data_IF_569589721664
#
_entry.id   IF_569589721664
#
_cell.length_a   1.000
_cell.length_b   1.000
_cell.length_c   1.000
_cell.angle_alpha   90.00
_cell.angle_beta   90.00
_cell.angle_gamma   90.00
#
_symmetry.space_group_name_H-M   'P 1'
#
loop_
_entity.id
_entity.type
_entity.pdbx_description
1 polymer ?
#
# COMPACT_ATOMS: atom_id res chain seq x y z
N UNK A 1 33.28 0.45 78.62
CA UNK A 1 32.01 0.98 78.54
C UNK A 1 31.82 0.47 76.78
N UNK A 2 31.22 -0.06 76.16
CA UNK A 2 31.41 -0.46 74.75
C UNK A 2 29.95 0.38 74.00
N UNK A 3 29.36 0.85 72.99
CA UNK A 3 28.28 1.21 72.68
C UNK A 3 27.56 0.52 72.21
N UNK A 4 26.49 0.96 72.95
CA UNK A 4 24.93 0.01 73.14
C UNK A 4 24.78 -0.30 71.26
N UNK A 5 24.37 -1.54 70.90
CA UNK A 5 23.79 -1.67 69.44
C UNK A 5 22.81 -1.29 69.41
N UNK A 6 21.73 -0.47 68.62
CA UNK A 6 20.83 -0.32 67.93
C UNK A 6 19.97 -1.19 67.16
N UNK A 7 19.23 -2.01 67.58
CA UNK A 7 18.24 -2.92 67.13
C UNK A 7 17.94 -2.44 65.73
N UNK A 8 17.61 -3.38 65.00
CA UNK A 8 17.13 -2.37 63.41
C UNK A 8 15.73 -2.43 63.97
N UNK A 9 14.89 -1.61 63.65
CA UNK A 9 13.23 -1.56 63.91
C UNK A 9 13.03 -1.89 62.30
N UNK A 10 12.52 -3.19 62.48
CA UNK A 10 11.15 -3.84 61.58
C UNK A 10 10.23 -2.85 60.95
N UNK A 11 11.25 -2.66 59.56
CA UNK A 11 10.34 -2.02 58.51
C UNK A 11 9.02 -2.56 58.22
N UNK A 12 7.53 -2.45 58.48
CA UNK A 12 6.57 -2.88 58.56
C UNK A 12 6.39 -2.99 56.47
N UNK A 13 6.28 -4.41 56.08
CA UNK A 13 6.71 -3.62 54.30
C UNK A 13 5.34 -3.52 53.98
N UNK A 14 5.86 -2.34 53.22
CA UNK A 14 4.41 -1.17 52.62
C UNK A 14 3.50 -2.27 51.77
N UNK A 15 2.20 -1.80 52.10
CA UNK A 15 0.99 -2.44 51.75
C UNK A 15 1.05 -2.53 50.34
N UNK A 16 0.42 -4.25 49.76
CA UNK A 16 0.52 -4.59 48.82
C UNK A 16 -0.17 -3.63 47.42
N UNK A 17 0.66 -2.68 46.10
CA UNK A 17 -0.42 -2.00 45.36
C UNK A 17 -1.83 -2.84 45.05
N UNK A 18 -2.37 -1.34 44.93
CA UNK A 18 -4.12 -1.26 44.47
C UNK A 18 -4.02 -0.68 43.36
N UNK A 19 -4.66 -1.44 42.20
CA UNK A 19 -5.17 -0.87 40.79
C UNK A 19 -7.04 -0.28 41.69
N UNK A 20 -7.64 0.73 41.28
CA UNK A 20 -8.44 1.36 41.98
C UNK A 20 -9.42 0.48 42.72
N UNK A 21 -8.31 0.01 44.15
CA UNK A 21 -8.92 -0.68 45.33
C UNK A 21 -8.95 -2.51 44.85
N UNK A 22 -8.90 -2.32 43.86
CA UNK A 22 -8.55 -4.08 43.41
C UNK A 22 -6.98 -4.15 43.75
N UNK A 23 -6.88 -5.89 44.68
CA UNK A 23 -5.18 -6.40 44.58
C UNK A 23 -5.11 -6.48 43.14
N UNK A 24 -3.25 -6.64 43.15
CA UNK A 24 -2.90 -7.35 41.87
C UNK A 24 -3.51 -8.37 41.65
N UNK A 25 -3.85 -8.53 40.19
CA UNK A 25 -4.20 -9.79 39.90
C UNK A 25 -2.53 -10.50 39.21
N UNK A 26 -2.74 -12.04 39.23
CA UNK A 26 -1.92 -12.76 39.13
C UNK A 26 -2.04 -12.26 36.91
N UNK A 27 -0.73 -12.49 36.51
CA UNK A 27 -0.65 -12.37 34.75
C UNK A 27 -1.36 -13.26 34.45
N UNK A 28 -1.31 -14.78 34.48
CA UNK A 28 -2.20 -15.59 34.06
C UNK A 28 -3.38 -15.09 33.75
N UNK A 29 -4.36 -14.28 35.03
CA UNK A 29 -5.91 -13.91 34.89
C UNK A 29 -5.63 -13.26 33.47
N UNK A 30 -4.53 -12.09 33.10
CA UNK A 30 -5.14 -11.29 32.11
C UNK A 30 -4.67 -11.80 30.83
N UNK A 31 -3.92 -13.24 30.65
CA UNK A 31 -3.14 -13.85 29.39
C UNK A 31 -4.92 -14.69 29.11
N UNK A 32 -5.28 -15.61 29.75
CA UNK A 32 -6.18 -15.98 29.75
C UNK A 32 -7.45 -15.50 28.99
N UNK A 33 -7.77 -14.37 29.71
CA UNK A 33 -8.78 -13.38 29.44
C UNK A 33 -8.40 -12.86 28.24
N UNK A 34 -7.05 -12.35 27.49
CA UNK A 34 -6.42 -11.60 26.45
C UNK A 34 -6.77 -12.64 25.23
N UNK A 35 -6.38 -14.00 25.71
CA UNK A 35 -6.53 -15.15 24.54
C UNK A 35 -8.46 -15.54 24.29
N UNK A 36 -8.89 -15.37 25.34
CA UNK A 36 -10.78 -15.37 25.09
C UNK A 36 -10.73 -14.34 24.12
N UNK A 37 -10.51 -13.19 24.62
CA UNK A 37 -10.87 -11.95 23.80
C UNK A 37 -10.63 -12.02 22.40
N UNK A 38 -9.09 -12.45 22.18
CA UNK A 38 -8.70 -12.70 20.61
C UNK A 38 -9.22 -13.54 20.07
N UNK A 39 -9.69 -14.59 20.46
CA UNK A 39 -10.09 -15.48 19.85
C UNK A 39 -12.14 -15.16 19.62
N UNK A 40 -12.85 -14.11 20.21
CA UNK A 40 -13.90 -13.74 20.01
C UNK A 40 -14.07 -12.76 18.80
N UNK A 41 -13.25 -11.67 18.97
CA UNK A 41 -12.83 -10.22 18.54
C UNK A 41 -11.86 -10.35 16.80
N UNK A 42 -10.73 -11.04 16.92
CA UNK A 42 -9.92 -11.15 15.94
C UNK A 42 -10.67 -11.75 14.74
N UNK A 43 -10.64 -11.24 13.99
CA UNK A 43 -11.58 -11.96 12.57
C UNK A 43 -9.89 -12.00 11.37
N UNK A 44 -10.86 -13.76 11.19
CA UNK A 44 -9.44 -14.18 10.29
C UNK A 44 -10.54 -14.64 9.55
N UNK A 45 -9.92 -14.03 7.69
CA UNK A 45 -11.10 -14.79 6.44
C UNK A 45 -10.62 -16.16 6.14
N UNK A 46 -11.49 -17.04 5.48
CA UNK A 46 -11.29 -17.79 5.12
C UNK A 46 -10.60 -17.23 3.14
N UNK A 47 -9.56 -18.46 3.29
CA UNK A 47 -8.85 -18.14 1.89
C UNK A 47 -8.25 -19.92 1.66
N UNK A 48 -8.25 -20.07 0.47
CA UNK A 48 -7.52 -21.51 -0.46
C UNK A 48 -6.00 -21.42 -0.11
N UNK A 49 -5.36 -22.14 -0.44
CA UNK A 49 -3.95 -22.29 0.12
C UNK A 49 -3.07 -21.26 -0.72
N UNK A 50 -3.61 -21.37 -1.96
CA UNK A 50 -2.66 -20.68 -3.41
C UNK A 50 -3.21 -19.09 -3.06
N UNK A 51 -4.74 -18.25 -2.46
CA UNK A 51 -4.49 -17.56 -2.07
C UNK A 51 -3.89 -17.18 -1.03
N UNK A 52 -3.36 -17.82 0.06
CA UNK A 52 -2.86 -17.72 1.22
C UNK A 52 -1.65 -17.51 0.86
N UNK A 53 -0.45 -18.04 0.01
CA UNK A 53 0.84 -18.35 -0.42
C UNK A 53 0.45 -16.83 -1.56
N UNK A 54 -0.37 -16.54 -2.31
CA UNK A 54 -0.38 -15.22 -2.81
C UNK A 54 -0.67 -13.93 -1.98
N UNK A 55 -0.99 -14.13 -0.80
CA UNK A 55 -0.82 -13.39 0.00
C UNK A 55 0.17 -12.65 0.98
N UNK A 56 1.14 -14.23 1.38
CA UNK A 56 2.33 -13.98 1.68
C UNK A 56 3.03 -13.41 1.09
N UNK A 57 3.05 -13.65 -0.06
CA UNK A 57 4.27 -13.42 -1.31
C UNK A 57 3.88 -11.27 -1.66
N UNK A 58 3.08 -11.16 -1.28
CA UNK A 58 3.17 -9.95 -1.42
C UNK A 58 2.84 -9.28 -0.56
N UNK A 59 3.20 -9.78 0.62
CA UNK A 59 3.38 -9.38 2.00
C UNK A 59 4.79 -9.16 2.13
N UNK A 60 5.73 -10.51 2.05
CA UNK A 60 6.96 -10.23 1.81
C UNK A 60 7.73 -9.34 0.86
N UNK A 61 7.05 -9.20 -0.14
CA UNK A 61 7.55 -8.11 -0.95
C UNK A 61 7.31 -6.39 -0.60
N UNK A 62 5.96 -6.06 0.13
CA UNK A 62 5.73 -5.06 1.01
C UNK A 62 6.67 -4.62 1.64
N UNK A 63 7.45 -5.45 2.56
CA UNK A 63 8.27 -5.13 3.14
C UNK A 63 9.72 -4.95 2.75
N UNK A 64 9.79 -4.99 1.54
CA UNK A 64 11.58 -5.49 0.88
C UNK A 64 12.24 -6.57 1.52
N UNK A 65 12.07 -7.18 1.21
CA UNK A 65 12.37 -8.85 1.91
C UNK A 65 12.84 -9.67 0.58
N UNK A 66 12.19 -9.23 -0.42
CA UNK A 66 12.29 -10.13 -1.94
C UNK A 66 14.10 -9.73 -2.45
N UNK A 67 14.29 -10.68 -3.18
CA UNK A 67 16.20 -10.35 -3.98
C UNK A 67 15.56 -10.76 -5.41
N UNK A 68 14.85 -9.58 -6.13
CA UNK A 68 14.35 -10.16 -7.65
C UNK A 68 14.06 -12.23 -7.57
N UNK A 69 14.19 -12.56 -7.99
CA UNK A 69 13.39 -14.18 -8.45
C UNK A 69 14.42 -15.27 -7.21
N UNK A 70 15.24 -14.55 -6.61
CA UNK A 70 15.86 -15.14 -5.59
C UNK A 70 14.34 -15.51 -4.27
N UNK A 71 14.75 -16.37 -3.55
CA UNK A 71 13.67 -16.88 -2.30
C UNK A 71 12.64 -17.77 -3.18
N UNK A 72 12.13 -18.41 -1.96
CA UNK A 72 10.88 -19.95 -2.63
C UNK A 72 10.10 -19.77 -1.58
N UNK A 73 9.18 -19.71 -1.60
CA UNK A 73 7.71 -20.52 -0.79
C UNK A 73 6.96 -21.93 -1.00
N UNK A 74 6.72 -22.04 -0.49
CA UNK A 74 6.43 -23.70 -0.40
C UNK A 74 5.32 -23.82 0.39
N UNK A 75 4.34 -24.53 0.15
CA UNK A 75 3.44 -25.64 1.44
C UNK A 75 2.91 -26.87 0.94
N UNK A 76 2.50 -28.10 1.99
CA UNK A 76 2.26 -28.90 1.64
C UNK A 76 0.87 -29.57 0.88
N UNK A 77 0.81 -30.24 -0.29
CA UNK A 77 -0.30 -30.14 -1.10
C UNK A 77 -1.16 -31.16 -0.07
N UNK A 78 -2.54 -30.81 -0.33
CA UNK A 78 -3.65 -31.45 0.02
C UNK A 78 -3.91 -32.96 -0.88
N UNK A 79 -3.42 -33.11 -1.83
CA UNK A 79 -3.05 -34.34 -2.78
C UNK A 79 -2.87 -35.71 -1.55
N UNK A 80 -1.78 -35.06 -0.48
CA UNK A 80 -0.88 -35.98 0.13
C UNK A 80 0.88 -35.81 0.05
N UNK A 81 1.09 -36.78 0.99
CA UNK A 81 2.74 -36.99 0.90
C UNK A 81 3.48 -36.81 -0.17
N UNK A 82 4.69 -36.37 0.08
CA UNK A 82 5.17 -36.06 -1.83
C UNK A 82 4.53 -35.07 -2.14
N UNK A 83 3.92 -34.06 -2.02
CA UNK A 83 3.53 -33.23 -3.25
C UNK A 83 3.04 -31.86 -2.49
N UNK A 84 3.70 -30.78 -2.97
CA UNK A 84 3.63 -29.24 -2.18
C UNK A 84 3.39 -28.39 -3.55
N UNK A 85 3.03 -27.38 -2.88
CA UNK A 85 2.89 -26.03 -3.64
C UNK A 85 3.94 -25.34 -3.45
N UNK A 86 4.61 -24.92 -4.78
CA UNK A 86 5.49 -23.28 -4.68
C UNK A 86 5.11 -22.71 -5.60
N UNK A 87 5.59 -21.37 -5.98
CA UNK A 87 5.46 -20.37 -6.70
C UNK A 87 6.11 -20.63 -7.82
N UNK A 88 5.48 -20.54 -9.20
CA UNK A 88 6.09 -20.81 -10.31
C UNK A 88 7.13 -20.05 -10.28
N UNK A 89 8.69 -20.35 -11.23
CA UNK A 89 9.96 -19.75 -11.05
C UNK A 89 9.57 -18.72 -12.78
N UNK A 90 10.27 -17.17 -12.14
CA UNK A 90 10.16 -16.21 -13.39
C UNK A 90 9.05 -15.46 -12.67
N UNK A 91 8.76 -15.09 -11.61
CA UNK A 91 7.99 -14.14 -10.88
C UNK A 91 8.52 -13.22 -10.13
N UNK A 92 8.39 -11.86 -10.18
CA UNK A 92 8.23 -11.44 -8.36
C UNK A 92 7.43 -11.99 -7.40
N UNK A 93 7.64 -11.61 -6.55
CA UNK A 93 6.68 -11.89 -5.31
C UNK A 93 5.53 -10.78 -4.93
N UNK A 94 5.78 -9.81 -5.40
CA UNK A 94 4.66 -8.57 -5.75
C UNK A 94 3.73 -9.08 -6.61
N UNK A 95 3.96 -9.90 -7.96
CA UNK A 95 3.24 -10.26 -8.79
C UNK A 95 2.21 -11.59 -8.59
N UNK A 96 2.80 -12.60 -7.68
CA UNK A 96 2.23 -13.65 -7.30
C UNK A 96 0.53 -13.33 -7.25
N UNK A 97 -0.09 -14.11 -7.98
CA UNK A 97 -1.45 -14.18 -7.74
C UNK A 97 -1.78 -16.23 -7.51
N UNK A 98 -2.89 -16.16 -6.97
CA UNK A 98 -3.26 -17.74 -6.95
C UNK A 98 -2.98 -18.72 -8.11
N UNK A 99 -3.32 -18.19 -9.64
CA UNK A 99 -3.16 -19.10 -10.47
C UNK A 99 -1.30 -19.26 -10.82
N UNK A 100 -0.47 -18.18 -9.98
CA UNK A 100 0.82 -18.58 -10.63
C UNK A 100 1.31 -19.75 -9.82
N UNK A 101 0.55 -20.22 -8.56
CA UNK A 101 0.95 -21.75 -7.61
C UNK A 101 0.56 -22.83 -8.29
N UNK A 102 2.05 -23.71 -9.01
CA UNK A 102 2.23 -24.66 -9.18
C UNK A 102 2.36 -26.03 -7.92
N UNK A 103 1.83 -27.31 -8.49
CA UNK A 103 1.76 -28.62 -7.33
C UNK A 103 3.41 -29.25 -8.14
N UNK A 104 4.07 -29.76 -7.14
CA UNK A 104 5.23 -30.25 -7.68
C UNK A 104 5.38 -31.77 -6.62
N UNK A 105 6.12 -32.55 -7.38
CA UNK A 105 6.13 -34.05 -6.86
C UNK A 105 7.83 -34.12 -5.88
N UNK A 106 8.16 -34.91 -5.32
CA UNK A 106 9.67 -35.19 -4.60
C UNK A 106 10.50 -34.65 -5.44
N UNK A 107 10.56 -35.12 -6.95
CA UNK A 107 11.38 -34.35 -8.09
C UNK A 107 11.07 -33.24 -8.35
N UNK A 108 10.18 -32.18 -7.50
CA UNK A 108 10.11 -31.08 -8.78
C UNK A 108 9.95 -31.28 -9.48
N UNK A 109 9.24 -32.24 -10.19
CA UNK A 109 8.47 -32.10 -11.53
C UNK A 109 6.72 -31.47 -11.33
N UNK A 110 6.80 -30.86 -12.11
CA UNK A 110 5.07 -29.80 -12.11
C UNK A 110 4.15 -31.35 -12.54
N UNK A 111 3.24 -31.04 -11.82
CA UNK A 111 1.96 -32.13 -11.20
C UNK A 111 1.02 -31.08 -11.92
N UNK A 112 0.64 -30.49 -11.29
CA UNK A 112 -0.22 -29.07 -11.75
C UNK A 112 -0.13 -27.53 -11.94
N UNK A 113 -0.86 -27.14 -13.06
CA UNK A 113 -0.34 -25.78 -12.83
C UNK A 113 0.80 -25.59 -14.57
N UNK A 114 0.63 -24.28 -14.40
CA UNK A 114 1.53 -23.82 -15.57
C UNK A 114 3.21 -23.16 -15.28
N UNK A 115 4.14 -23.77 -15.95
CA UNK A 115 5.68 -23.61 -15.33
C UNK A 115 6.91 -24.55 -14.70
N UNK A 116 7.14 -24.00 -14.19
CA UNK A 116 8.96 -24.79 -13.26
C UNK A 116 8.49 -24.20 -12.16
N UNK A 117 9.45 -25.36 -11.36
CA UNK A 117 9.71 -24.66 -9.87
C UNK A 117 11.15 -24.03 -10.08
N UNK A 118 11.53 -23.44 -8.40
CA UNK A 118 12.58 -22.69 -8.15
C UNK A 118 13.43 -24.12 -8.23
N UNK A 119 14.34 -24.31 -8.84
CA UNK A 119 15.11 -25.42 -8.57
C UNK A 119 15.20 -25.16 -7.05
N UNK A 120 15.68 -24.37 -6.41
CA UNK A 120 16.68 -24.36 -5.32
C UNK A 120 15.29 -24.63 -3.85
N UNK A 121 14.25 -24.71 -4.54
CA UNK A 121 13.30 -25.38 -3.36
C UNK A 121 13.21 -26.74 -3.30
N UNK A 122 14.10 -27.57 -3.66
CA UNK A 122 14.42 -28.93 -3.19
C UNK A 122 14.95 -28.95 -1.89
N UNK A 123 16.08 -27.95 -1.41
CA UNK A 123 16.18 -27.76 0.23
C UNK A 123 14.59 -27.88 0.76
N UNK A 124 13.64 -27.62 0.75
CA UNK A 124 12.20 -27.32 0.80
C UNK A 124 12.14 -28.64 1.55
N UNK A 125 11.89 -29.77 -0.07
CA UNK A 125 11.60 -30.84 0.69
C UNK A 125 12.58 -31.87 0.99
N UNK A 126 13.32 -31.64 1.60
CA UNK A 126 14.25 -32.39 2.50
C UNK A 126 13.71 -31.95 4.06
N UNK A 127 13.21 -30.81 3.75
CA UNK A 127 12.53 -30.05 5.49
C UNK A 127 11.57 -30.66 5.87
N UNK A 128 10.63 -30.68 4.79
CA UNK A 128 9.34 -31.52 4.64
C UNK A 128 8.96 -32.74 5.37
N UNK A 129 10.22 -33.41 4.61
CA UNK A 129 10.25 -35.16 4.97
C UNK A 129 11.40 -35.45 6.32
N UNK A 130 11.85 -34.12 6.61
CA UNK A 130 12.06 -34.29 7.89
C UNK A 130 11.10 -33.78 9.36
N UNK A 131 10.94 -32.96 8.90
CA UNK A 131 9.56 -32.54 9.72
C UNK A 131 8.39 -32.57 9.07
N UNK A 132 7.36 -33.28 10.05
CA UNK A 132 6.00 -33.33 9.87
C UNK A 132 4.99 -32.35 10.02
N UNK A 133 5.63 -31.47 11.23
CA UNK A 133 5.16 -30.65 11.74
C UNK A 133 4.96 -29.46 10.65
N UNK A 134 6.30 -29.07 10.27
CA UNK A 134 5.69 -28.45 9.23
C UNK A 134 5.17 -28.51 8.02
N UNK A 135 4.10 -27.48 7.44
CA UNK A 135 3.10 -26.76 6.65
C UNK A 135 3.73 -26.03 5.08
N UNK A 136 4.28 -24.83 5.82
CA UNK A 136 5.04 -23.89 4.81
C UNK A 136 6.23 -23.65 5.40
N UNK A 137 6.98 -22.99 4.07
CA UNK A 137 8.56 -22.91 4.13
C UNK A 137 8.50 -21.67 3.62
N UNK A 138 8.95 -20.25 3.92
CA UNK A 138 9.78 -19.82 2.97
C UNK A 138 10.96 -19.51 3.16
N UNK A 139 12.13 -18.52 2.04
CA UNK A 139 13.24 -18.31 2.13
C UNK A 139 13.49 -17.50 1.48
N UNK A 140 13.99 -16.03 2.10
CA UNK A 140 14.36 -15.21 1.50
C UNK A 140 16.06 -14.76 1.62
N UNK A 141 16.25 -13.84 0.57
CA UNK A 141 17.17 -13.21 0.57
C UNK A 141 17.76 -11.41 1.42
N UNK A 142 16.84 -11.62 2.33
CA UNK A 142 16.64 -9.99 3.27
C UNK A 142 17.28 -9.59 3.12
N UNK A 143 17.28 -7.93 3.09
CA UNK A 143 18.81 -6.95 3.17
C UNK A 143 19.28 -7.23 4.42
N UNK A 144 18.64 -7.02 5.70
CA UNK A 144 19.53 -7.12 6.64
C UNK A 144 19.90 -8.55 7.52
N UNK A 145 18.96 -9.73 7.40
CA UNK A 145 19.53 -11.21 7.78
C UNK A 145 21.20 -11.10 6.31
N UNK A 146 20.86 -10.52 5.18
CA UNK A 146 22.17 -10.90 4.45
C UNK A 146 23.51 -10.20 5.52
N UNK A 147 23.07 -8.72 5.44
CA UNK A 147 23.37 -7.99 6.81
C UNK A 147 24.74 -8.92 7.55
N UNK A 148 23.57 -9.34 8.45
CA UNK A 148 24.06 -10.24 9.63
C UNK A 148 24.74 -11.65 9.14
N UNK A 149 24.36 -12.53 8.08
CA UNK A 149 25.15 -13.98 8.05
C UNK A 149 26.27 -13.73 7.05
N UNK A 150 26.30 -12.68 6.47
CA UNK A 150 27.87 -11.78 5.77
C UNK A 150 28.69 -11.85 6.51
N UNK A 151 28.74 -11.49 7.66
CA UNK A 151 29.34 -10.94 9.12
C UNK A 151 29.31 -12.39 9.57
N UNK A 152 29.00 -13.84 9.34
CA UNK A 152 28.87 -14.68 10.18
C UNK A 152 28.47 -15.01 11.20
N UNK A 153 27.27 -13.89 11.28
CA UNK A 153 26.82 -13.69 13.10
C UNK A 153 26.01 -14.26 13.42
N UNK A 154 25.28 -15.08 14.19
CA UNK A 154 23.93 -15.65 14.64
C UNK A 154 23.39 -14.47 15.48
N UNK A 155 21.54 -14.88 15.33
CA UNK A 155 20.50 -14.20 16.03
C UNK A 155 21.24 -14.13 17.46
N UNK A 156 20.86 -12.39 17.85
CA UNK A 156 21.00 -12.29 19.30
C UNK A 156 19.34 -11.57 19.62
N UNK A 157 19.01 -12.56 20.57
CA UNK A 157 17.34 -11.77 20.75
C UNK A 157 17.57 -10.74 21.89
N UNK A 158 17.53 -9.80 21.59
CA UNK A 158 17.85 -8.58 22.75
C UNK A 158 16.72 -7.70 22.65
N UNK A 159 15.36 -8.24 22.08
CA UNK A 159 14.10 -6.85 22.49
C UNK A 159 13.02 -8.28 22.09
N UNK A 160 11.90 -7.27 22.88
CA UNK A 160 10.59 -8.56 23.46
C UNK A 160 10.22 -8.82 22.35
N UNK A 161 9.93 -7.97 21.00
CA UNK A 161 8.90 -8.50 20.20
C UNK A 161 9.63 -9.45 19.58
N UNK A 162 11.04 -9.67 19.63
CA UNK A 162 11.74 -10.97 19.09
C UNK A 162 12.01 -11.86 19.44
N UNK A 163 11.67 -12.31 20.89
CA UNK A 163 11.38 -13.49 21.65
C UNK A 163 10.60 -14.83 20.96
N UNK A 164 10.23 -14.58 19.93
CA UNK A 164 9.35 -15.74 19.17
C UNK A 164 10.74 -16.87 18.35
N UNK A 165 11.74 -15.94 18.64
CA UNK A 165 13.11 -16.53 17.88
C UNK A 165 13.95 -16.96 19.08
N UNK A 166 13.89 -16.87 20.42
CA UNK A 166 14.32 -16.89 21.67
C UNK A 166 14.28 -19.11 21.75
N UNK A 167 15.91 -19.40 21.74
CA UNK A 167 16.04 -20.75 21.22
C UNK A 167 15.31 -21.79 20.42
N UNK A 168 14.67 -20.57 19.15
CA UNK A 168 13.87 -21.27 18.02
C UNK A 168 14.29 -20.51 16.70
N UNK A 169 15.85 -19.73 16.68
CA UNK A 169 16.66 -19.76 15.95
C UNK A 169 18.19 -20.37 14.79
N UNK A 170 18.08 -21.34 14.40
CA UNK A 170 19.62 -21.68 14.27
C UNK A 170 20.39 -21.28 13.41
N UNK A 171 21.81 -21.68 13.82
CA UNK A 171 22.72 -20.68 12.34
C UNK A 171 23.49 -21.79 11.64
N UNK A 172 23.91 -21.88 10.15
CA UNK A 172 24.45 -22.67 9.62
C UNK A 172 25.57 -21.58 9.60
N UNK A 173 27.09 -22.12 10.41
CA UNK A 173 28.06 -21.06 9.64
C UNK A 173 28.52 -21.46 8.60
N UNK A 174 28.89 -22.12 7.68
CA UNK A 174 29.56 -22.95 6.31
C UNK A 174 28.25 -22.76 5.36
N UNK A 175 28.49 -22.01 4.58
CA UNK A 175 27.98 -22.06 3.42
C UNK A 175 28.18 -23.56 3.02
N UNK A 176 27.04 -24.25 2.51
CA UNK A 176 27.33 -25.80 1.38
C UNK A 176 27.03 -25.30 0.15
N UNK A 177 27.22 -23.96 -0.61
CA UNK A 177 26.63 -23.76 -2.00
C UNK A 177 25.61 -23.34 -2.04
N UNK A 178 25.38 -23.63 -3.33
CA UNK A 178 23.68 -23.12 -3.93
C UNK A 178 22.89 -24.02 -3.65
N UNK A 179 21.52 -24.43 -2.99
CA UNK A 179 20.89 -25.37 -2.85
C UNK A 179 19.96 -25.97 -3.95
N UNK A 180 20.57 -26.51 -4.68
CA UNK A 180 20.03 -27.01 -5.92
C UNK A 180 20.29 -28.50 -5.76
N UNK A 181 20.79 -29.37 -4.76
CA UNK A 181 21.07 -30.95 -4.84
C UNK A 181 20.64 -31.68 -3.72
N UNK A 182 20.85 -32.48 -3.01
CA UNK A 182 20.03 -33.05 -2.29
C UNK A 182 21.26 -33.11 -0.83
N UNK A 183 22.51 -32.65 -1.11
CA UNK A 183 23.80 -32.91 -0.21
C UNK A 183 23.23 -31.43 0.52
N UNK A 184 22.98 -30.15 -0.24
CA UNK A 184 23.04 -29.18 0.59
C UNK A 184 21.44 -28.91 0.96
N UNK A 185 20.15 -30.11 0.77
CA UNK A 185 19.45 -30.01 1.38
C UNK A 185 19.87 -30.91 3.17
N UNK A 186 20.46 -31.69 2.94
CA UNK A 186 20.89 -32.46 4.00
C UNK A 186 21.49 -31.46 5.56
N UNK A 187 22.15 -30.78 4.71
CA UNK A 187 22.95 -30.42 5.86
C UNK A 187 22.32 -29.13 6.18
N UNK A 188 21.83 -27.90 5.62
CA UNK A 188 20.63 -27.59 6.19
C UNK A 188 19.23 -27.97 6.97
N UNK A 189 18.87 -29.09 6.82
CA UNK A 189 17.61 -29.52 7.61
C UNK A 189 18.51 -30.19 8.96
N UNK A 190 19.82 -30.91 8.70
CA UNK A 190 20.49 -31.17 10.06
C UNK A 190 20.97 -29.85 10.96
N UNK A 191 21.02 -28.85 10.43
CA UNK A 191 21.25 -27.60 11.02
C UNK A 191 20.17 -26.67 11.33
N UNK A 192 18.76 -27.05 10.45
CA UNK A 192 17.72 -26.85 11.50
C UNK A 192 17.11 -26.99 12.39
N UNK A 193 17.41 -28.54 13.05
CA UNK A 193 17.14 -29.39 13.57
C UNK A 193 15.47 -29.60 13.96
N UNK A 194 15.41 -29.13 15.23
CA UNK A 194 13.38 -28.93 15.60
C UNK A 194 13.28 -27.32 15.45
N UNK A 195 14.10 -26.42 15.46
CA UNK A 195 13.60 -24.95 15.27
C UNK A 195 12.45 -24.64 13.92
N UNK A 196 11.86 -23.35 14.00
CA UNK A 196 11.40 -23.09 12.91
C UNK A 196 11.91 -21.47 12.26
N UNK A 197 13.34 -21.58 12.29
CA UNK A 197 14.02 -20.61 11.71
C UNK A 197 15.61 -20.65 11.36
N UNK A 198 15.95 -20.46 10.59
CA UNK A 198 17.56 -21.18 10.48
C UNK A 198 17.89 -19.68 9.59
N UNK A 199 19.66 -19.29 9.90
CA UNK A 199 20.08 -17.61 9.49
C UNK A 199 21.37 -19.23 8.84
N UNK A 200 21.47 -18.34 7.35
CA UNK A 200 22.18 -19.65 6.55
C UNK A 200 23.92 -18.34 6.10
N UNK A 201 24.66 -18.60 6.65
CA UNK A 201 25.77 -17.86 6.30
C UNK A 201 26.34 -17.84 4.65
N UNK A 202 26.60 -16.53 4.60
CA UNK A 202 27.15 -16.27 3.20
C UNK A 202 25.42 -16.52 2.14
N UNK A 203 24.46 -16.56 2.57
CA UNK A 203 23.15 -16.87 2.13
C UNK A 203 22.02 -16.36 2.08
N UNK A 204 20.70 -16.32 3.27
CA UNK A 204 20.19 -15.49 3.44
C UNK A 204 19.11 -16.55 4.61
N UNK A 205 17.85 -16.21 5.05
CA UNK A 205 17.25 -17.10 5.76
C UNK A 205 16.22 -18.40 5.28
N UNK A 206 15.85 -18.99 6.26
CA UNK A 206 15.02 -19.89 6.46
C UNK A 206 13.65 -20.26 7.35
N UNK A 207 12.54 -19.74 7.09
CA UNK A 207 11.55 -20.29 7.64
C UNK A 207 10.58 -20.95 7.60
N UNK A 208 10.19 -21.87 8.76
CA UNK A 208 9.36 -23.45 8.79
C UNK A 208 7.83 -23.08 9.97
N UNK A 209 6.91 -22.81 9.00
CA UNK A 209 5.90 -23.06 10.38
C UNK A 209 4.95 -23.64 9.64
N UNK A 210 3.84 -24.00 10.76
CA UNK A 210 2.61 -25.10 11.00
C UNK A 210 2.00 -24.41 10.11
N UNK A 211 1.48 -23.13 9.71
CA UNK A 211 1.39 -22.76 8.25
C UNK A 211 1.67 -21.69 7.31
N UNK A 212 1.57 -21.68 6.23
CA UNK A 212 1.59 -19.73 5.30
C UNK A 212 1.89 -19.08 6.10
N UNK A 213 0.27 -18.08 7.04
CA UNK A 213 0.67 -17.60 7.73
C UNK A 213 1.70 -17.45 8.77
N UNK A 214 1.82 -19.05 8.99
CA UNK A 214 3.23 -18.85 10.39
C UNK A 214 4.39 -18.87 10.15
N UNK A 215 4.92 -19.31 8.78
CA UNK A 215 6.12 -19.10 8.28
C UNK A 215 6.57 -17.86 7.66
N UNK A 216 5.45 -16.85 7.05
CA UNK A 216 5.27 -15.48 6.13
C UNK A 216 5.53 -14.73 7.97
N UNK A 217 5.04 -15.08 8.89
CA UNK A 217 5.36 -14.40 10.26
C UNK A 217 6.45 -14.06 10.60
N UNK A 218 6.87 -15.60 10.84
CA UNK A 218 8.40 -15.94 10.88
C UNK A 218 9.52 -15.38 10.19
N UNK A 219 9.41 -15.33 9.07
CA UNK A 219 9.97 -14.04 7.92
C UNK A 219 10.43 -12.76 8.10
N UNK A 220 8.78 -12.45 8.07
CA UNK A 220 9.22 -10.73 8.49
C UNK A 220 9.49 -10.25 9.53
N UNK A 221 9.53 -11.30 10.68
CA UNK A 221 10.17 -10.96 12.12
C UNK A 221 11.63 -11.18 11.93
N UNK A 222 11.86 -12.05 11.38
CA UNK A 222 13.26 -12.73 11.76
C UNK A 222 14.26 -11.69 10.57
N UNK A 223 14.00 -10.70 9.60
CA UNK A 223 14.31 -9.60 8.65
C UNK A 223 14.74 -8.62 9.73
N UNK A 224 13.45 -8.11 10.88
CA UNK A 224 13.06 -7.04 11.47
C UNK A 224 14.01 -7.66 12.72
N UNK A 225 14.42 -8.68 13.69
CA UNK A 225 15.45 -9.55 14.43
C UNK A 225 16.71 -8.78 14.00
N UNK A 226 16.92 -9.25 12.86
CA UNK A 226 18.53 -8.72 12.18
C UNK A 226 18.39 -7.49 11.77
N UNK A 227 17.60 -6.79 11.75
CA UNK A 227 17.80 -5.06 11.18
C UNK A 227 17.98 -4.12 12.97
N UNK A 228 17.44 -5.13 13.83
CA UNK A 228 17.57 -4.14 15.37
C UNK A 228 19.04 -4.84 15.88
N UNK A 229 19.17 -6.04 15.20
CA UNK A 229 20.63 -6.19 15.93
C UNK A 229 21.81 -5.26 14.95
N UNK A 230 21.30 -5.67 13.75
CA UNK A 230 22.73 -4.61 12.75
C UNK A 230 22.50 -3.19 13.60
N UNK A 231 21.64 -2.43 14.10
CA UNK A 231 21.28 -1.14 14.35
C UNK A 231 21.62 -0.87 15.36
N UNK A 232 21.33 -1.64 16.33
CA UNK A 232 21.46 -1.29 17.72
C UNK A 232 23.33 -1.96 18.26
N UNK A 233 24.02 -2.58 17.31
CA UNK A 233 25.14 -2.43 17.39
C UNK A 233 26.14 -1.02 17.28
N UNK A 234 25.18 -0.23 16.76
CA UNK A 234 26.02 1.01 16.61
C UNK A 234 26.10 1.96 17.87
N UNK A 235 25.24 1.51 18.90
CA UNK A 235 25.13 2.11 20.45
C UNK A 235 25.96 1.04 21.61
N UNK A 236 26.30 0.25 20.75
CA UNK A 236 27.61 -0.65 21.63
C UNK A 236 27.07 -2.39 22.19
N UNK A 237 27.50 -3.05 22.60
CA UNK A 237 27.45 -4.43 22.61
C UNK A 237 26.35 -4.63 22.82
N UNK A 238 24.77 -5.78 22.18
CA UNK A 238 23.70 -6.40 22.49
C UNK A 238 23.83 -6.77 23.55
N UNK A 239 22.52 -6.99 24.46
CA UNK A 239 22.42 -7.63 25.83
C UNK A 239 21.28 -8.10 25.12
N UNK A 240 21.72 -9.74 25.71
CA UNK A 240 20.20 -10.47 25.76
C UNK A 240 18.98 -10.29 26.50
N UNK A 241 17.73 -10.78 25.96
CA UNK A 241 16.59 -10.50 26.78
C UNK A 241 17.29 -11.71 28.13
N UNK A 242 16.25 -11.41 29.29
CA UNK A 242 16.50 -12.76 29.98
C UNK A 242 15.57 -13.80 29.55
N UNK A 243 16.41 -15.18 29.74
CA UNK A 243 15.70 -16.17 29.06
C UNK A 243 14.48 -16.39 29.70
N UNK A 244 13.82 -16.67 31.14
CA UNK A 244 12.83 -16.83 31.61
C UNK A 244 11.47 -15.66 30.70
N UNK A 245 11.74 -14.87 31.48
CA UNK A 245 11.31 -13.45 30.12
C UNK A 245 11.00 -13.68 28.73
N UNK A 246 11.84 -14.17 27.87
CA UNK A 246 11.92 -14.26 26.57
C UNK A 246 11.16 -15.84 26.31
N UNK A 247 11.20 -16.69 27.00
CA UNK A 247 10.79 -17.82 26.72
C UNK A 247 8.75 -17.65 26.84
N UNK A 248 8.66 -16.68 27.94
CA UNK A 248 7.54 -16.40 28.21
C UNK A 248 6.58 -16.03 27.18
N UNK A 249 7.25 -14.55 27.01
CA UNK A 249 7.07 -13.72 25.90
C UNK A 249 6.74 -13.99 24.26
N UNK A 250 7.94 -14.79 24.05
CA UNK A 250 7.71 -15.75 22.76
C UNK A 250 6.48 -16.47 22.57
N UNK A 251 5.97 -17.44 23.76
CA UNK A 251 4.87 -18.21 23.82
C UNK A 251 3.62 -17.75 23.55
N UNK A 252 4.04 -16.20 24.34
CA UNK A 252 2.37 -15.24 24.28
C UNK A 252 2.48 -14.51 22.58
N UNK A 253 3.83 -14.46 22.02
CA UNK A 253 4.00 -13.58 21.33
C UNK A 253 3.52 -14.49 19.72
N UNK A 254 3.52 -15.67 19.93
CA UNK A 254 3.34 -16.94 18.88
C UNK A 254 1.58 -18.19 19.21
N UNK A 255 1.05 -17.35 19.72
CA UNK A 255 0.20 -17.72 19.86
C UNK A 255 -0.82 -17.63 18.42
N UNK A 256 -1.87 -18.38 17.81
CA UNK A 256 -2.26 -18.17 16.50
C UNK A 256 -3.07 -17.49 16.26
N UNK A 257 -3.79 -16.62 17.23
CA UNK A 257 -4.63 -15.30 17.41
C UNK A 257 -3.50 -13.99 16.48
N UNK A 258 -2.72 -13.79 17.44
CA UNK A 258 -1.68 -13.12 17.41
C UNK A 258 -1.12 -13.28 15.63
N UNK A 259 -0.46 -14.36 15.58
CA UNK A 259 0.24 -14.83 14.21
C UNK A 259 -1.02 -14.38 13.32
N UNK A 260 -2.00 -15.12 13.09
CA UNK A 260 -3.07 -15.02 12.05
C UNK A 260 -3.70 -13.20 11.90
N UNK A 261 -3.89 -12.50 12.83
CA UNK A 261 -4.46 -11.32 12.81
C UNK A 261 -3.60 -10.07 11.96
N UNK A 262 -1.78 -10.37 12.58
CA UNK A 262 -0.84 -9.74 12.43
C UNK A 262 -0.65 -10.04 10.72
N UNK A 263 -0.69 -11.33 10.23
CA UNK A 263 -0.82 -11.57 8.81
C UNK A 263 -1.32 -11.00 8.04
N UNK A 264 -3.17 -11.07 8.47
CA UNK A 264 -4.22 -10.05 7.91
C UNK A 264 -4.21 -8.82 7.82
N UNK A 265 -3.75 -8.22 8.73
CA UNK A 265 -3.17 -6.70 8.98
C UNK A 265 -2.41 -6.18 8.26
N UNK A 266 -1.04 -7.33 7.70
CA UNK A 266 -0.29 -7.15 6.32
C UNK A 266 -0.91 -7.35 5.22
N UNK A 267 -1.36 -8.19 5.19
CA UNK A 267 -2.53 -8.69 3.69
C UNK A 267 -3.11 -7.57 2.89
N UNK A 268 -4.19 -7.23 4.14
CA UNK A 268 -4.91 -6.39 3.91
C UNK A 268 -4.13 -4.46 3.38
N UNK A 269 -2.64 -4.56 3.96
CA UNK A 269 -1.83 -3.46 3.60
C UNK A 269 -0.99 -3.71 2.05
N UNK A 270 -1.01 -4.93 1.83
CA UNK A 270 -0.32 -4.68 0.56
C UNK A 270 -1.20 -4.73 -0.50
N UNK A 271 -2.36 -5.46 -0.36
CA UNK A 271 -3.55 -4.83 -2.03
C UNK A 271 -3.60 -3.92 -2.14
N UNK A 272 -3.07 -2.36 -1.62
CA UNK A 272 -3.12 -1.48 -1.88
C UNK A 272 -2.25 -1.40 -2.95
N UNK A 273 -2.20 -0.97 -4.00
CA UNK A 273 -1.05 -0.76 -5.18
C UNK A 273 -0.30 0.15 -4.89
N UNK A 274 1.16 0.55 -5.07
CA UNK A 274 1.88 1.49 -4.97
C UNK A 274 1.34 2.58 -6.50
N UNK A 275 0.71 2.04 -7.52
CA UNK A 275 -0.10 2.93 -8.33
C UNK A 275 -1.10 3.37 -7.92
N UNK A 276 -2.02 2.88 -6.83
CA UNK A 276 -3.26 3.56 -6.19
C UNK A 276 -2.76 4.78 -5.58
N UNK A 277 -1.54 4.37 -4.87
CA UNK A 277 -1.24 5.78 -3.85
C UNK A 277 -0.48 6.98 -4.71
N UNK A 278 -0.27 6.09 -5.91
CA UNK A 278 0.51 7.30 -6.78
C UNK A 278 -0.73 7.75 -7.57
N UNK A 279 -1.53 7.32 -7.86
CA UNK A 279 -2.68 8.19 -8.84
C UNK A 279 -3.59 8.93 -7.42
N UNK A 280 -4.12 8.49 -6.14
CA UNK A 280 -4.41 9.70 -5.22
C UNK A 280 -3.27 10.78 -5.26
N UNK A 281 -2.03 10.50 -4.68
CA UNK A 281 -1.18 11.67 -4.47
C UNK A 281 -0.79 12.80 -5.30
N UNK A 282 -0.93 12.06 -7.03
CA UNK A 282 -1.31 12.85 -8.12
C UNK A 282 -2.38 13.25 -8.23
N UNK A 283 -3.39 12.71 -8.09
CA UNK A 283 -4.62 13.17 -8.03
C UNK A 283 -4.95 14.33 -7.21
N UNK A 284 -4.36 14.23 -6.16
CA UNK A 284 -4.57 15.35 -4.78
C UNK A 284 -3.71 16.35 -5.06
N UNK A 285 -2.31 16.46 -5.65
CA UNK A 285 -1.52 17.06 -6.35
C UNK A 285 -1.94 18.39 -7.41
N UNK A 286 -2.26 17.75 -8.02
CA UNK A 286 -2.85 17.94 -8.98
C UNK A 286 -4.45 18.97 -8.73
N UNK A 287 -5.28 18.40 -7.79
CA UNK A 287 -6.06 19.36 -7.25
C UNK A 287 -5.87 20.63 -6.10
N UNK A 288 -4.98 20.19 -5.67
CA UNK A 288 -4.12 21.51 -5.18
C UNK A 288 -3.65 22.57 -5.86
N UNK A 289 -2.95 22.15 -6.68
CA UNK A 289 -2.28 23.30 -7.66
C UNK A 289 -3.35 24.04 -8.82
N UNK A 290 -4.74 23.16 -9.12
CA UNK A 290 -6.31 23.81 -9.69
C UNK A 290 -6.37 24.86 -8.67
N UNK A 291 -6.85 24.31 -7.04
CA UNK A 291 -7.17 25.00 -6.19
C UNK A 291 -6.63 26.67 -5.66
N UNK A 292 -5.08 26.44 -5.94
CA UNK A 292 -4.35 27.51 -6.36
C UNK A 292 -4.43 28.43 -7.39
N UNK A 293 -4.45 28.04 -8.39
CA UNK A 293 -4.72 28.79 -9.58
C UNK A 293 -6.00 29.02 -9.51
N UNK A 294 -7.27 28.82 -8.91
CA UNK A 294 -8.63 29.22 -8.84
C UNK A 294 -9.06 30.58 -7.99
N UNK A 295 -8.24 30.16 -6.54
CA UNK A 295 -7.75 31.18 -5.65
C UNK A 295 -6.89 32.48 -6.43
N UNK A 296 -5.98 32.63 -7.41
CA UNK A 296 -5.33 33.32 -8.03
C UNK A 296 -6.18 34.33 -8.86
N UNK A 297 -7.17 33.27 -9.77
CA UNK A 297 -8.23 33.81 -10.51
C UNK A 297 -8.95 34.75 -10.01
N UNK A 298 -9.49 34.43 -8.75
CA UNK A 298 -10.87 34.67 -7.83
C UNK A 298 -9.90 36.15 -7.10
N UNK A 299 -8.78 36.13 -6.88
CA UNK A 299 -8.14 36.92 -6.27
C UNK A 299 -8.33 38.63 -7.61
N UNK A 300 -7.55 38.02 -8.56
CA UNK A 300 -7.82 38.92 -9.57
C UNK A 300 -8.94 39.40 -10.47
N UNK A 301 -10.21 38.78 -10.67
CA UNK A 301 -11.18 38.81 -10.55
C UNK A 301 -11.92 40.14 -9.36
N UNK A 302 -11.47 39.73 -8.34
CA UNK A 302 -11.66 40.79 -7.07
C UNK A 302 -11.53 42.01 -7.15
N UNK A 303 -9.66 41.94 -7.72
CA UNK A 303 -9.04 43.35 -7.99
C UNK A 303 -9.83 44.27 -9.13
N UNK A 304 -9.93 43.31 -10.18
CA UNK A 304 -10.49 44.06 -11.25
C UNK A 304 -12.13 44.54 -10.77
N UNK A 305 -12.86 43.78 -10.24
CA UNK A 305 -14.24 44.46 -10.03
C UNK A 305 -13.71 45.57 -9.07
N UNK A 306 -13.02 45.65 -8.36
CA UNK A 306 -12.81 46.29 -7.22
C UNK A 306 -12.20 48.09 -8.04
N UNK A 307 -11.28 48.05 -8.85
CA UNK A 307 -11.01 49.04 -9.83
C UNK A 307 -11.84 49.58 -10.61
N UNK A 308 -12.99 49.14 -11.23
CA UNK A 308 -14.35 49.38 -12.06
C UNK A 308 -14.35 51.00 -11.60
N UNK A 309 -15.21 52.07 -12.01
CA UNK A 309 -15.83 53.21 -11.61
C UNK A 309 -17.11 52.40 -11.24
N UNK A 310 -17.47 53.26 -10.33
CA UNK A 310 -19.26 52.81 -9.55
C UNK A 310 -19.97 53.77 -10.27
N UNK A 311 -20.80 52.78 -11.12
CA UNK A 311 -22.04 53.73 -11.88
C UNK A 311 -22.51 54.95 -10.79
N UNK A 312 -22.77 55.73 -11.35
CA UNK A 312 -23.88 57.36 -10.67
C UNK A 312 -24.83 56.73 -10.48
N UNK A 313 -25.07 57.74 -9.05
CA UNK A 313 -25.85 56.94 -7.94
C UNK A 313 -27.51 57.37 -8.13
N UNK A 314 -28.01 57.01 -9.56
CA UNK A 314 -29.49 56.86 -9.30
C UNK A 314 -29.90 55.58 -9.76
N UNK A 315 -30.18 54.39 -9.30
CA UNK A 315 -30.60 53.40 -9.29
C UNK A 315 -31.37 53.20 -7.80
N UNK A 316 -32.00 53.76 -7.35
CA UNK A 316 -32.86 53.60 -6.21
C UNK A 316 -33.41 52.12 -5.98
N UNK A 317 -32.72 51.94 -4.21
CA UNK A 317 -33.22 51.14 -3.61
C UNK A 317 -34.23 49.94 -4.13
N UNK A 318 -34.07 49.26 -4.80
CA UNK A 318 -35.15 47.48 -5.11
C UNK A 318 -34.36 46.59 -5.38
N UNK A 319 -34.22 45.59 -4.50
CA UNK A 319 -33.56 44.01 -4.78
C UNK A 319 -32.14 44.16 -5.30
N UNK A 320 -31.40 44.14 -3.31
CA UNK A 320 -30.49 43.35 -3.29
C UNK A 320 -30.27 41.85 -3.13
N UNK A 321 -30.72 41.08 -3.82
CA UNK A 321 -31.17 39.89 -3.39
C UNK A 321 -31.79 39.39 -4.87
N UNK A 322 -30.98 38.36 -5.66
CA UNK A 322 -31.41 37.40 -6.98
C UNK A 322 -31.34 38.56 -8.13
N UNK A 323 -30.78 37.67 -9.30
CA UNK A 323 -30.83 38.08 -10.59
C UNK A 323 -30.32 39.68 -11.17
N UNK A 324 -28.75 39.26 -11.60
CA UNK A 324 -28.50 39.93 -12.84
C UNK A 324 -27.17 38.94 -13.42
N UNK A 325 -27.26 38.02 -14.67
CA UNK A 325 -27.30 38.95 -16.15
C UNK A 325 -28.06 38.70 -17.04
N UNK A 326 -29.14 37.86 -16.94
CA UNK A 326 -30.10 37.59 -17.83
C UNK A 326 -30.86 38.84 -18.93
N UNK A 327 -31.80 39.32 -18.17
CA UNK A 327 -32.90 39.93 -18.60
C UNK A 327 -32.32 41.78 -19.13
N UNK A 328 -31.36 42.64 -18.75
CA UNK A 328 -30.40 43.68 -19.24
C UNK A 328 -29.73 43.30 -20.67
N UNK A 329 -29.09 42.07 -20.91
CA UNK A 329 -28.74 41.86 -21.85
C UNK A 329 -29.91 41.68 -22.88
N UNK A 330 -31.05 40.63 -22.87
CA UNK A 330 -31.90 40.89 -23.83
C UNK A 330 -33.08 42.14 -24.56
N UNK A 331 -32.76 43.26 -23.20
CA UNK A 331 -33.88 44.52 -23.51
C UNK A 331 -32.73 45.14 -24.94
N UNK A 332 -31.39 45.27 -24.07
CA UNK A 332 -30.48 45.69 -24.88
C UNK A 332 -30.34 45.39 -26.57
N UNK A 333 -30.47 44.46 -26.53
CA UNK A 333 -30.50 43.00 -27.69
C UNK A 333 -32.02 43.52 -29.03
N UNK A 334 -32.75 44.08 -28.33
CA UNK A 334 -34.17 44.20 -28.90
C UNK A 334 -34.21 45.91 -29.22
N UNK A 335 -33.55 46.60 -28.31
CA UNK A 335 -33.73 48.12 -28.73
C UNK A 335 -32.58 49.10 -29.22
N UNK A 336 -31.57 48.42 -29.54
CA UNK A 336 -30.74 48.71 -30.33
C UNK A 336 -30.00 49.99 -29.94
N UNK A 337 -29.84 49.99 -28.50
CA UNK A 337 -29.20 51.34 -28.08
C UNK A 337 -27.87 51.21 -27.57
N UNK A 338 -26.89 51.47 -28.49
CA UNK A 338 -25.64 51.42 -27.71
C UNK A 338 -25.29 52.40 -26.31
N UNK A 339 -24.47 51.55 -25.37
CA UNK A 339 -23.72 52.08 -24.15
C UNK A 339 -22.72 52.10 -24.33
N UNK A 340 -22.08 53.96 -24.26
CA UNK A 340 -20.97 54.15 -23.90
C UNK A 340 -19.42 53.44 -25.15
N UNK A 341 -20.02 53.63 -26.12
CA UNK A 341 -19.11 53.41 -27.28
C UNK A 341 -18.50 52.16 -27.70
N UNK A 342 -18.95 50.69 -26.98
CA UNK A 342 -18.66 49.66 -27.22
C UNK A 342 -19.92 48.58 -28.06
N UNK A 343 -19.75 48.17 -28.81
CA UNK A 343 -20.70 47.23 -29.84
C UNK A 343 -20.55 46.73 -29.08
N UNK A 344 -22.40 45.77 -29.22
CA UNK A 344 -23.48 44.81 -28.55
C UNK A 344 -22.60 43.88 -28.39
N UNK A 345 -21.59 43.38 -29.66
CA UNK A 345 -20.68 42.04 -29.48
C UNK A 345 -19.01 41.91 -28.46
N UNK A 346 -18.95 42.78 -28.20
CA UNK A 346 -17.74 42.97 -27.57
C UNK A 346 -18.70 42.58 -26.01
N UNK A 347 -19.97 43.43 -25.08
CA UNK A 347 -20.19 43.13 -23.75
C UNK A 347 -21.17 41.30 -24.19
N UNK A 348 -21.28 41.02 -25.61
CA UNK A 348 -21.40 39.24 -25.21
C UNK A 348 -20.77 38.18 -25.20
N UNK A 349 -19.39 38.90 -25.38
CA UNK A 349 -17.93 38.50 -25.41
C UNK A 349 -17.92 38.14 -23.78
N UNK A 350 -17.67 39.58 -23.41
CA UNK A 350 -17.59 39.18 -21.85
C UNK A 350 -18.47 38.80 -20.72
N UNK A 351 -19.82 38.44 -21.33
CA UNK A 351 -20.35 37.90 -20.80
C UNK A 351 -20.47 36.02 -21.34
N UNK A 352 -20.38 35.86 -22.30
CA UNK A 352 -19.69 34.55 -22.30
C UNK A 352 -18.35 34.08 -21.66
N UNK A 353 -17.35 34.79 -21.89
CA UNK A 353 -16.30 34.60 -20.53
C UNK A 353 -16.75 34.44 -19.43
N UNK A 354 -17.31 35.31 -18.65
CA UNK A 354 -17.84 35.37 -17.32
C UNK A 354 -18.40 33.75 -17.02
N UNK A 355 -19.61 33.41 -18.17
CA UNK A 355 -20.44 32.39 -17.93
C UNK A 355 -19.20 31.06 -17.99
N UNK A 356 -18.47 31.05 -19.35
CA UNK A 356 -17.44 30.04 -19.41
C UNK A 356 -16.87 30.23 -18.03
N UNK A 357 -15.81 30.93 -17.23
CA UNK A 357 -15.50 31.31 -15.95
C UNK A 357 -16.52 30.73 -14.90
N UNK A 358 -17.13 30.88 -14.83
CA UNK A 358 -17.98 30.07 -13.32
C UNK A 358 -18.66 28.99 -13.66
N UNK A 359 -18.82 28.58 -15.13
CA UNK A 359 -18.94 27.13 -15.31
C UNK A 359 -17.61 26.48 -15.15
N UNK A 360 -16.55 26.86 -15.20
CA UNK A 360 -15.07 25.97 -14.89
C UNK A 360 -14.94 26.29 -13.78
N UNK A 361 -14.75 27.28 -12.80
CA UNK A 361 -14.75 27.43 -11.33
C UNK A 361 -15.89 26.39 -10.83
N UNK A 362 -17.10 26.15 -11.01
CA UNK A 362 -18.42 25.47 -10.30
C UNK A 362 -17.93 23.92 -10.94
N UNK A 363 -17.38 23.48 -11.82
CA UNK A 363 -16.14 22.09 -12.00
C UNK A 363 -15.76 21.80 -11.62
N UNK A 364 -14.33 22.84 -11.16
CA UNK A 364 -13.18 22.84 -10.52
C UNK A 364 -14.05 22.86 -8.85
N UNK A 365 -14.98 23.32 -8.14
CA UNK A 365 -15.26 22.88 -6.55
C UNK A 365 -16.04 21.55 -6.61
N UNK A 366 -16.97 21.09 -7.95
CA UNK A 366 -17.82 19.95 -7.69
C UNK A 366 -17.31 19.08 -7.86
N UNK A 367 -16.09 18.69 -8.70
CA UNK A 367 -15.39 17.58 -9.02
C UNK A 367 -14.21 17.04 -8.02
N UNK A 368 -13.95 17.59 -7.17
CA UNK A 368 -13.11 17.90 -5.84
C UNK A 368 -13.91 16.98 -4.56
N UNK A 369 -15.03 17.26 -4.42
CA UNK A 369 -16.11 17.08 -3.67
C UNK A 369 -16.75 15.88 -4.11
N UNK A 370 -16.95 15.64 -5.32
CA UNK A 370 -17.35 14.37 -5.89
C UNK A 370 -16.04 13.30 -5.29
N UNK A 371 -14.76 13.40 -5.59
CA UNK A 371 -13.56 12.88 -5.60
C UNK A 371 -13.85 12.42 -4.08
N UNK A 372 -14.05 13.31 -2.88
CA UNK A 372 -13.73 13.12 -2.18
C UNK A 372 -14.39 12.56 -1.32
N UNK A 373 -16.16 12.62 -1.66
CA UNK A 373 -16.86 11.20 -0.72
C UNK A 373 -16.83 10.04 -1.16
N UNK A 374 -16.34 9.85 -2.65
CA UNK A 374 -16.00 8.41 -3.13
C UNK A 374 -14.65 7.93 -2.12
N UNK A 375 -13.50 9.23 -2.24
CA UNK A 375 -12.39 8.37 -1.49
C UNK A 375 -13.02 8.25 0.43
N UNK A 376 -13.96 8.86 0.97
CA UNK A 376 -14.73 8.71 2.04
C UNK A 376 -14.98 7.45 2.26
N UNK A 377 -16.08 7.17 1.56
CA UNK A 377 -16.82 5.91 1.21
C UNK A 377 -15.84 4.94 0.88
N UNK A 378 -14.83 4.73 0.14
CA UNK A 378 -13.59 3.78 -0.04
C UNK A 378 -12.84 3.83 1.32
N UNK A 379 -13.00 4.22 2.13
CA UNK A 379 -12.35 4.20 3.60
C UNK A 379 -13.27 3.89 4.04
N UNK A 380 -14.21 3.79 4.16
CA UNK A 380 -15.38 3.95 5.58
C UNK A 380 -15.80 2.45 5.03
N UNK A 381 -15.17 1.35 4.10
CA UNK A 381 -15.74 0.19 3.58
C UNK A 381 -16.89 -0.03 3.02
N UNK A 382 -17.41 0.68 2.64
CA UNK A 382 -18.72 1.51 1.89
C UNK A 382 -18.44 0.22 0.47
N UNK A 383 -17.76 -0.14 -0.26
CA UNK A 383 -17.88 -1.24 -1.27
C UNK A 383 -17.38 -2.34 -1.28
N UNK A 384 -18.13 -3.31 -0.78
CA UNK A 384 -17.93 -4.63 -1.20
C UNK A 384 -18.50 -4.99 -2.61
N UNK A 385 -16.97 -5.70 -3.33
CA UNK A 385 -17.24 -6.50 -4.42
C UNK A 385 -17.11 -5.33 -5.63
N UNK A 386 -16.61 -6.10 -6.98
CA UNK A 386 -15.92 -5.46 -8.11
C UNK A 386 -16.79 -4.63 -9.11
N UNK A 387 -18.34 -4.91 -8.83
CA UNK A 387 -19.65 -3.80 -8.91
C UNK A 387 -19.42 -2.31 -8.36
N UNK A 388 -19.18 -2.22 -7.47
CA UNK A 388 -19.49 -1.21 -6.76
C UNK A 388 -18.49 0.29 -7.41
N UNK A 389 -17.51 -0.26 -7.56
CA UNK A 389 -16.07 0.67 -8.56
C UNK A 389 -16.80 1.48 -9.99
N UNK A 390 -17.02 0.94 -10.57
CA UNK A 390 -18.27 0.78 -11.70
C UNK A 390 -19.07 2.00 -11.78
N UNK A 391 -19.80 1.38 -10.50
CA UNK A 391 -21.06 2.23 -10.22
C UNK A 391 -20.45 3.63 -9.61
N UNK A 392 -19.50 3.86 -8.50
CA UNK A 392 -19.07 5.25 -8.44
C UNK A 392 -18.65 5.93 -9.37
N UNK A 393 -17.87 5.88 -10.12
CA UNK A 393 -17.72 6.25 -11.38
C UNK A 393 -18.24 6.81 -12.55
N UNK A 394 -19.52 5.64 -12.27
CA UNK A 394 -20.62 5.91 -13.35
C UNK A 394 -21.92 7.22 -12.51
N UNK A 395 -21.61 7.27 -10.91
CA UNK A 395 -22.51 8.43 -10.24
C UNK A 395 -21.93 9.45 -10.11
N UNK A 396 -20.13 9.79 -10.21
CA UNK A 396 -20.02 10.65 -10.43
C UNK A 396 -19.50 11.41 -11.63
N UNK A 397 -19.94 10.23 -12.92
CA UNK A 397 -20.10 11.30 -14.49
C UNK A 397 -21.09 11.61 -14.06
N UNK A 398 -22.18 10.93 -13.97
CA UNK A 398 -23.76 11.57 -13.79
C UNK A 398 -24.29 13.02 -13.26
N UNK A 399 -22.80 13.10 -11.76
CA UNK A 399 -23.16 14.36 -11.29
C UNK A 399 -22.67 15.35 -11.82
N UNK A 400 -21.50 15.02 -12.37
CA UNK A 400 -20.74 16.24 -13.15
C UNK A 400 -21.31 16.28 -14.97
N UNK A 401 -22.12 15.13 -14.91
CA UNK A 401 -23.09 15.60 -16.65
C UNK A 401 -24.13 16.69 -16.07
N UNK A 402 -25.04 16.68 -15.01
CA UNK A 402 -26.11 16.90 -14.51
C UNK A 402 -25.93 18.25 -14.47
N UNK A 403 -24.65 18.85 -13.91
CA UNK A 403 -23.92 20.50 -13.74
C UNK A 403 -23.55 21.31 -15.00
N UNK A 404 -23.68 20.31 -15.86
CA UNK A 404 -22.78 20.74 -17.31
C UNK A 404 -24.00 20.48 -18.42
N UNK A 405 -24.78 20.03 -18.24
CA UNK A 405 -26.02 20.38 -19.17
C UNK A 405 -25.99 19.87 -20.38
N UNK A 406 -25.74 18.80 -20.61
CA UNK A 406 -25.08 18.17 -21.94
C UNK A 406 -26.36 17.30 -22.15
N UNK A 407 -26.98 16.99 -22.92
CA UNK A 407 -28.37 16.00 -23.22
C UNK A 407 -27.91 14.78 -24.27
N UNK A 408 -28.39 13.33 -24.03
CA UNK A 408 -28.18 12.32 -24.32
C UNK A 408 -27.98 12.03 -26.02
N UNK A 409 -27.87 11.30 -26.94
CA UNK A 409 -26.94 10.43 -27.14
C UNK A 409 -25.79 10.05 -28.42
N UNK A 410 -24.92 10.12 -28.03
CA UNK A 410 -24.05 8.54 -28.76
C UNK A 410 -22.45 8.36 -28.19
N UNK A 411 -21.98 7.20 -28.80
CA UNK A 411 -21.05 6.78 -28.37
C UNK A 411 -19.62 7.45 -29.58
N UNK A 412 -18.48 7.84 -29.01
CA UNK A 412 -18.08 8.61 -29.90
C UNK A 412 -17.32 7.67 -30.99
N UNK A 413 -17.34 8.19 -32.46
CA UNK A 413 -16.32 8.20 -33.00
C UNK A 413 -14.71 7.87 -33.11
N UNK A 414 -14.05 7.45 -34.01
CA UNK A 414 -12.25 7.60 -34.00
C UNK A 414 -12.14 8.58 -34.76
N UNK A 415 -13.05 9.19 -35.68
CA UNK A 415 -13.01 10.36 -36.22
C UNK A 415 -13.37 11.48 -35.38
N UNK A 416 -14.60 11.23 -34.61
CA UNK A 416 -14.88 12.25 -32.78
C UNK A 416 -13.35 12.49 -31.97
N UNK A 417 -12.58 11.41 -32.08
CA UNK A 417 -11.71 11.11 -31.34
C UNK A 417 -10.22 12.32 -32.63
N UNK A 418 -10.28 12.28 -33.51
CA UNK A 418 -9.40 12.60 -34.08
C UNK A 418 -9.81 14.19 -34.24
N UNK A 419 -11.22 14.82 -34.45
CA UNK A 419 -11.16 16.09 -34.70
C UNK A 419 -11.13 17.25 -33.05
N UNK A 420 -11.05 16.17 -32.27
CA UNK A 420 -10.54 16.58 -30.56
C UNK A 420 -9.27 17.30 -30.49
N UNK A 421 -8.61 16.36 -30.99
CA UNK A 421 -6.79 16.16 -30.97
C UNK A 421 -6.38 17.37 -32.15
N UNK A 422 -7.19 17.97 -33.34
CA UNK A 422 -6.99 18.93 -34.15
C UNK A 422 -7.05 19.82 -33.19
N UNK A 423 -8.34 20.26 -32.78
CA UNK A 423 -8.65 21.44 -31.71
C UNK A 423 -8.00 21.91 -30.69
N UNK A 424 -7.10 20.54 -30.30
CA UNK A 424 -5.84 20.93 -29.31
C UNK A 424 -4.70 21.38 -29.74
N UNK A 425 -4.84 21.10 -31.12
CA UNK A 425 -2.92 21.77 -31.93
C UNK A 425 -3.13 23.31 -32.20
N UNK A 426 -4.21 23.68 -33.08
CA UNK A 426 -4.47 24.86 -33.22
C UNK A 426 -4.84 25.92 -31.73
N UNK A 427 -4.61 25.53 -30.52
CA UNK A 427 -5.05 26.38 -29.53
C UNK A 427 -4.14 26.75 -28.52
N UNK A 428 -2.83 26.25 -29.46
CA UNK A 428 -1.12 26.33 -28.45
C UNK A 428 -0.27 27.34 -29.33
N UNK A 429 -1.10 28.32 -30.18
CA UNK A 429 -0.54 28.65 -31.34
C UNK A 429 -0.41 30.65 -30.93
N UNK A 430 -0.80 30.62 -30.08
CA UNK A 430 -1.75 31.95 -29.16
C UNK A 430 -0.75 32.14 -28.13
N UNK A 431 0.45 32.15 -27.06
CA UNK A 431 0.53 33.14 -25.74
C UNK A 431 2.12 32.49 -26.29
N UNK A 432 3.17 33.34 -26.74
CA UNK A 432 4.07 33.96 -26.61
C UNK A 432 4.12 34.98 -26.07
N UNK A 433 4.98 35.18 -24.75
CA UNK A 433 5.24 36.57 -24.32
C UNK A 433 6.35 36.09 -23.05
N UNK A 434 7.68 37.43 -22.99
CA UNK A 434 8.47 36.65 -22.37
C UNK A 434 8.76 36.60 -20.85
N UNK A 435 9.74 36.13 -20.14
CA UNK A 435 10.51 36.36 -19.11
C UNK A 435 10.98 35.16 -18.43
N UNK A 436 12.02 35.07 -18.38
CA UNK A 436 13.03 34.55 -17.53
C UNK A 436 13.18 32.94 -16.47
N UNK A 437 13.96 31.77 -16.46
CA UNK A 437 14.70 31.02 -16.65
C UNK A 437 14.17 30.29 -15.24
N UNK A 438 13.81 29.09 -15.28
CA UNK A 438 13.74 28.14 -14.19
C UNK A 438 14.03 26.57 -15.13
N UNK A 439 14.19 24.78 -14.45
CA UNK A 439 15.12 24.06 -14.68
C UNK A 439 14.33 23.66 -16.22
N UNK A 440 15.37 23.38 -17.12
CA UNK A 440 15.17 23.26 -18.30
C UNK A 440 13.78 22.06 -18.89
N UNK A 441 13.07 22.69 -19.19
CA UNK A 441 11.46 22.59 -19.84
C UNK A 441 11.74 20.93 -20.91
N UNK A 442 10.83 19.65 -20.51
CA UNK A 442 11.62 18.95 -21.67
C UNK A 442 10.96 19.21 -23.07
N UNK A 443 12.23 18.88 -23.89
CA UNK A 443 11.45 19.51 -25.29
C UNK A 443 10.80 18.50 -25.55
N UNK A 444 9.81 19.45 -26.37
CA UNK A 444 8.25 18.96 -26.95
C UNK A 444 8.88 17.29 -27.55
N UNK A 445 9.58 17.13 -27.91
CA UNK A 445 10.17 16.19 -28.82
C UNK A 445 10.51 14.92 -27.17
N UNK A 446 10.77 15.40 -26.53
CA UNK A 446 10.48 14.57 -25.05
C UNK A 446 9.37 14.28 -24.46
N UNK A 447 8.58 14.87 -24.85
CA UNK A 447 7.02 15.28 -24.13
C UNK A 447 6.57 14.16 -25.60
N UNK A 448 6.74 14.08 -27.32
CA UNK A 448 6.21 13.55 -27.62
C UNK A 448 6.35 11.77 -27.28
N UNK A 449 7.72 11.52 -27.21
CA UNK A 449 8.22 9.76 -26.51
C UNK A 449 7.64 9.68 -25.81
N UNK A 450 7.43 10.59 -24.66
CA UNK A 450 6.76 9.74 -23.17
C UNK A 450 5.11 9.84 -23.43
N UNK A 451 4.50 10.39 -24.23
CA UNK A 451 2.95 10.25 -24.76
C UNK A 451 2.99 8.81 -25.69
N UNK A 452 4.03 8.74 -26.67
CA UNK A 452 3.87 7.67 -27.46
C UNK A 452 4.34 6.39 -27.02
N UNK A 453 4.82 6.11 -25.84
CA UNK A 453 5.64 5.07 -24.54
C UNK A 453 3.96 4.33 -23.30
N UNK A 454 3.77 6.10 -23.22
CA UNK A 454 2.16 5.76 -22.55
C UNK A 454 1.13 5.64 -23.60
N UNK A 455 0.70 5.33 -24.76
CA UNK A 455 0.23 4.86 -25.85
C UNK A 455 0.29 3.76 -26.02
N UNK A 456 1.59 3.33 -26.17
CA UNK A 456 1.55 1.47 -26.07
C UNK A 456 1.49 0.98 -24.81
N UNK A 457 1.97 1.45 -23.61
CA UNK A 457 1.45 0.98 -22.49
C UNK A 457 -0.03 0.73 -22.32
N UNK A 458 -1.08 1.70 -22.71
CA UNK A 458 -1.95 1.95 -22.71
C UNK A 458 -2.81 1.03 -23.79
N UNK A 459 -2.03 0.66 -25.15
CA UNK A 459 -2.59 0.26 -25.75
C UNK A 459 -2.46 -1.67 -25.92
N UNK A 460 -1.21 -1.75 -25.10
CA UNK A 460 -1.10 -3.26 -24.57
C UNK A 460 -1.60 -4.02 -23.18
N UNK A 461 -2.17 -2.99 -22.42
CA UNK A 461 -3.08 -2.86 -21.40
C UNK A 461 -4.52 -3.37 -21.58
N UNK A 462 -4.99 -2.60 -22.74
CA UNK A 462 -6.20 -2.79 -23.56
C UNK A 462 -6.21 -3.87 -24.23
N UNK A 463 -5.39 -4.26 -24.83
CA UNK A 463 -5.37 -5.74 -25.82
C UNK A 463 -5.43 -7.10 -25.34
N UNK A 464 -4.26 -7.36 -23.94
CA UNK A 464 -4.97 -8.08 -23.35
C UNK A 464 -6.30 -8.36 -22.28
N UNK A 465 -6.86 -6.78 -21.83
CA UNK A 465 -7.96 -7.52 -21.73
C UNK A 465 -9.27 -7.45 -22.64
N UNK A 466 -9.07 -7.23 -23.94
CA UNK A 466 -9.49 -7.61 -24.74
C UNK A 466 -9.63 -8.78 -25.17
N UNK A 467 -8.89 -10.36 -24.78
CA UNK A 467 -8.71 -11.29 -25.38
C UNK A 467 -9.19 -11.93 -24.23
N UNK A 468 -9.73 -11.55 -23.11
CA UNK A 468 -10.58 -12.36 -22.31
C UNK A 468 -11.52 -11.86 -21.85
#
# INVERSE_FOLDING_TARGET
MGPAGTTPTAINPAPAPKLNGHPLRPKEYFDKRATQEMEQHLRIPERTLQETLACACRVIASKQEDAGLAGQISARSDRGEGFYWTLRFGLGWDEATPDDFIEVDGDLNTITGTGMPNPATRFHLWVYAARPDVNSIVHVHSPWTQALVAAQQPLVVAQMDMTPFYGDCAFLAKWPGVPIADHEGVIITEALGDKRSILLAHHGMLTAGKSVQDAAYLCVYLERAARIQVRAAAFGPLKEVDGELAAEAGTYLRQDRIVLATFEYWSCKSKIPPTFRIIVYYVFKEVSATMRFATIVLSMLIVAASSMPMPPPELSRRRFGSVLVGPIAEEAIKTGVAIGGKSVAEAAANTAITHGVLRAAAATVAYPFAVYRIGKAAKEGAFDGFGGEKTAIGEAWKVTKHYLGLAPPRRPSLEDIDKLVEHSRSSASGLVGPTTKSPEKPSKASLEKWVLSCKASLGSFLQRNNER
#
